data_IF_487733348937
#
_entry.id   IF_487733348937
#
_cell.length_a   1.000
_cell.length_b   1.000
_cell.length_c   1.000
_cell.angle_alpha   90.00
_cell.angle_beta   90.00
_cell.angle_gamma   90.00
#
_symmetry.space_group_name_H-M   'P 1'
#
loop_
_entity.id
_entity.type
_entity.pdbx_description
1 polymer ?
#
# COMPACT_ATOMS: atom_id res chain seq x y z
N UNK A 1 -2.27 10.95 -0.11
CA UNK A 1 -1.94 9.83 0.97
C UNK A 1 -1.41 10.96 2.38
N UNK A 2 0.05 11.92 1.82
CA UNK A 2 0.50 12.79 3.09
C UNK A 2 -0.23 13.82 3.62
N UNK A 3 -1.33 14.33 2.89
CA UNK A 3 -1.78 15.34 2.87
C UNK A 3 -3.02 14.29 4.16
N UNK A 4 -3.68 13.61 3.64
CA UNK A 4 -4.67 12.92 3.98
C UNK A 4 -4.44 12.60 5.69
N UNK A 5 -3.29 11.33 5.69
CA UNK A 5 -2.68 11.34 7.19
C UNK A 5 -2.26 12.39 7.83
N UNK A 6 -2.24 13.63 7.70
CA UNK A 6 -1.65 14.93 8.25
C UNK A 6 -3.28 15.49 8.98
N UNK A 7 -4.06 15.55 8.02
CA UNK A 7 -5.67 15.63 9.04
C UNK A 7 -6.41 14.93 9.76
N UNK A 8 -6.06 13.71 10.03
CA UNK A 8 -7.02 11.98 10.87
C UNK A 8 -6.41 12.42 12.31
N UNK A 9 -4.64 13.11 12.11
CA UNK A 9 -3.92 12.99 13.50
C UNK A 9 -3.64 10.95 14.32
N UNK A 10 -4.00 10.06 13.17
CA UNK A 10 -3.93 8.97 13.35
C UNK A 10 -3.03 8.19 12.02
N UNK A 11 -2.84 6.84 12.59
CA UNK A 11 -1.49 6.21 11.32
C UNK A 11 -1.93 6.14 9.98
N UNK A 12 -1.70 6.22 9.20
CA UNK A 12 -1.98 6.04 7.92
C UNK A 12 -1.82 4.15 7.13
N UNK A 13 -3.06 4.22 7.09
CA UNK A 13 -3.19 2.51 6.68
C UNK A 13 -3.41 2.28 4.93
N UNK A 14 -2.58 1.84 4.75
CA UNK A 14 -2.55 1.97 2.87
C UNK A 14 -2.77 -0.07 2.71
N UNK A 15 -3.52 -0.10 1.50
CA UNK A 15 -3.28 -1.26 0.72
C UNK A 15 -3.57 -1.09 -0.50
N UNK A 16 -1.85 -1.84 -0.84
CA UNK A 16 -2.16 -1.79 -2.47
C UNK A 16 -2.68 -3.00 -3.01
N UNK A 17 -3.41 -3.67 -3.41
CA UNK A 17 -3.77 -4.29 -3.89
C UNK A 17 -3.63 -5.32 -5.26
N UNK A 18 -2.61 -4.67 -5.96
CA UNK A 18 -2.08 -5.18 -7.05
C UNK A 18 -0.46 -4.94 -7.29
N UNK A 19 0.28 -4.95 -6.91
CA UNK A 19 1.42 -4.51 -5.95
C UNK A 19 2.23 -4.29 -7.20
N UNK A 20 2.42 -5.66 -8.09
CA UNK A 20 3.97 -5.48 -8.69
C UNK A 20 4.97 -6.06 -8.18
N UNK A 21 6.02 -5.35 -8.22
CA UNK A 21 7.63 -4.77 -7.81
C UNK A 21 7.27 -3.89 -5.88
N UNK A 22 6.22 -3.44 -5.61
CA UNK A 22 6.03 -2.68 -4.39
C UNK A 22 6.02 -1.32 -4.63
N UNK A 23 6.40 -0.69 -5.71
CA UNK A 23 6.91 0.47 -5.81
C UNK A 23 6.37 1.29 -5.08
N UNK A 24 4.58 1.14 -5.28
CA UNK A 24 3.65 2.25 -5.00
C UNK A 24 3.51 1.79 -3.41
N UNK A 25 3.52 0.73 -2.64
CA UNK A 25 3.80 0.64 -1.32
C UNK A 25 4.73 1.82 -0.87
N UNK A 26 6.14 1.04 -1.42
CA UNK A 26 7.46 1.64 -0.95
C UNK A 26 7.04 3.31 -0.81
N UNK A 27 6.60 4.08 -1.51
CA UNK A 27 6.40 5.49 -1.51
C UNK A 27 5.55 6.06 -0.43
N UNK A 28 4.33 4.87 -0.57
CA UNK A 28 3.28 5.02 0.76
C UNK A 28 3.88 5.04 2.23
N UNK A 29 4.84 4.26 2.58
CA UNK A 29 5.87 3.89 3.63
C UNK A 29 6.91 4.88 3.64
N UNK A 30 7.88 5.44 3.01
CA UNK A 30 8.36 6.42 2.87
C UNK A 30 7.85 8.28 2.92
N UNK A 31 7.03 8.38 1.85
CA UNK A 31 6.71 9.80 1.12
C UNK A 31 5.84 9.96 1.89
N UNK A 32 5.06 9.31 2.52
CA UNK A 32 3.59 9.71 2.80
C UNK A 32 3.29 9.11 4.56
N UNK A 33 4.35 8.44 4.87
CA UNK A 33 4.82 8.17 6.55
C UNK A 33 3.58 7.13 6.68
N UNK A 34 2.77 6.42 5.54
CA UNK A 34 2.41 5.40 6.75
C UNK A 34 2.62 4.05 7.54
N UNK A 35 1.49 4.27 8.43
CA UNK A 35 2.05 3.33 9.92
C UNK A 35 2.12 1.66 9.22
N UNK A 36 1.04 1.60 8.17
CA UNK A 36 0.93 0.37 7.89
C UNK A 36 0.92 0.46 6.25
N UNK A 37 1.25 -0.38 5.62
CA UNK A 37 1.52 -0.74 3.92
C UNK A 37 1.40 -2.39 3.72
N UNK A 38 -0.06 -2.60 3.50
CA UNK A 38 -0.19 -3.80 2.93
C UNK A 38 -0.13 -3.40 1.57
N UNK A 39 1.21 -4.58 0.99
CA UNK A 39 1.02 -5.25 -0.64
C UNK A 39 0.82 -6.36 -1.04
N UNK A 40 -0.43 -6.49 -1.54
CA UNK A 40 -0.67 -8.25 -2.43
C UNK A 40 -0.47 -7.98 -3.61
N UNK A 41 0.09 -9.02 -4.00
CA UNK A 41 0.04 -9.70 -5.72
C UNK A 41 0.47 -11.03 -5.87
N UNK A 42 -1.10 -11.56 -6.77
CA UNK A 42 -0.90 -12.74 -6.82
C UNK A 42 0.04 -13.58 -7.58
N UNK A 43 0.74 -12.80 -8.65
CA UNK A 43 2.48 -13.56 -8.50
C UNK A 43 3.31 -13.24 -7.38
N UNK A 44 3.41 -15.01 -7.44
CA UNK A 44 4.51 -15.05 -6.37
C UNK A 44 6.05 -14.82 -6.53
N UNK A 45 6.45 -14.33 -7.77
CA UNK A 45 7.38 -14.27 -8.40
C UNK A 45 8.30 -13.30 -8.08
N UNK A 46 7.37 -12.34 -7.70
CA UNK A 46 7.79 -10.98 -7.39
C UNK A 46 7.84 -10.70 -6.08
N UNK A 47 8.02 -11.71 -5.25
CA UNK A 47 7.63 -11.54 -3.56
C UNK A 47 9.27 -11.04 -2.94
N UNK A 48 10.52 -11.73 -3.56
CA UNK A 48 11.89 -10.97 -3.30
C UNK A 48 12.46 -9.62 -3.41
N UNK A 49 11.60 -8.92 -4.32
CA UNK A 49 11.23 -8.14 -5.02
C UNK A 49 10.27 -6.91 -4.34
N UNK A 50 9.27 -7.20 -3.97
CA UNK A 50 8.25 -6.65 -3.23
C UNK A 50 8.24 -6.78 -2.21
N UNK A 51 8.95 -7.24 -0.99
CA UNK A 51 9.52 -7.56 0.28
C UNK A 51 10.63 -6.69 -0.20
N UNK A 52 11.68 -6.60 -0.40
CA UNK A 52 12.90 -5.71 -0.62
C UNK A 52 12.88 -4.53 -0.52
N UNK A 53 11.79 -3.70 -1.41
CA UNK A 53 11.55 -2.15 -1.95
C UNK A 53 10.95 -1.56 -0.36
N UNK A 54 9.71 -2.83 0.15
CA UNK A 54 9.08 -2.13 1.35
C UNK A 54 9.88 -2.09 2.42
N UNK A 55 10.91 -3.40 2.85
CA UNK A 55 11.74 -3.28 3.55
C UNK A 55 12.57 -2.28 3.58
N UNK A 56 13.31 -1.87 2.78
CA UNK A 56 13.92 -0.62 2.27
C UNK A 56 13.40 0.68 2.71
N UNK A 57 12.34 0.89 1.85
CA UNK A 57 11.85 1.95 2.33
C UNK A 57 10.79 2.30 4.09
N UNK A 58 10.84 1.18 4.44
CA UNK A 58 10.06 1.36 5.86
C UNK A 58 11.56 1.21 6.76
N UNK A 59 12.40 1.25 6.08
CA UNK A 59 13.92 1.10 7.32
C UNK A 59 14.21 0.23 8.18
N UNK A 60 13.48 -1.18 7.68
CA UNK A 60 13.44 -2.33 8.06
C UNK A 60 14.64 -2.89 7.54
N UNK A 61 16.15 -3.53 8.69
CA UNK A 61 16.78 -4.35 8.02
C UNK A 61 16.29 -5.78 7.00
N UNK A 62 17.00 -6.23 5.81
CA UNK A 62 16.47 -6.88 5.16
C UNK A 62 16.95 -8.52 6.25
N UNK A 63 17.64 -8.41 7.13
CA UNK A 63 17.95 -9.99 8.13
C UNK A 63 16.79 -10.06 8.97
N UNK A 64 15.65 -9.13 9.11
CA UNK A 64 14.77 -8.79 10.04
C UNK A 64 13.84 -10.53 9.29
N UNK A 65 13.71 -11.17 10.83
CA UNK A 65 12.56 -12.06 9.93
C UNK A 65 10.77 -11.77 10.37
N UNK A 66 10.25 -12.08 9.30
CA UNK A 66 8.85 -11.49 8.57
C UNK A 66 8.20 -12.65 9.70
N UNK A 67 6.55 -11.88 10.68
CA UNK A 67 5.74 -12.48 11.45
C UNK A 67 4.70 -13.16 10.56
N UNK A 68 4.62 -14.38 10.46
CA UNK A 68 3.38 -15.37 9.45
C UNK A 68 1.95 -14.65 9.84
N UNK A 69 0.99 -13.87 9.01
CA UNK A 69 -0.20 -13.59 9.72
C UNK A 69 -0.89 -14.98 9.26
N UNK A 70 -1.87 -15.85 9.45
CA UNK A 70 -3.13 -16.09 8.65
C UNK A 70 -4.73 -15.80 9.06
N UNK A 71 -4.59 -13.97 8.50
CA UNK A 71 -6.04 -13.55 8.29
C UNK A 71 -7.17 -14.36 7.69
N UNK A 72 -8.12 -14.34 8.63
CA UNK A 72 -9.56 -15.45 8.59
C UNK A 72 -9.96 -14.43 6.97
N UNK A 73 -10.85 -15.71 6.57
CA UNK A 73 -10.82 -15.89 5.34
C UNK A 73 -9.72 -16.05 3.92
N UNK A 74 -8.55 -15.61 4.67
CA UNK A 74 -7.35 -15.91 3.39
C UNK A 74 -6.83 -17.78 3.23
N UNK A 75 -6.39 -18.29 2.73
CA UNK A 75 -5.66 -19.42 2.50
C UNK A 75 -4.51 -19.16 2.62
N UNK A 76 -3.28 -18.46 2.25
CA UNK A 76 -2.00 -18.10 2.71
C UNK A 76 -1.84 -17.11 3.80
N UNK A 77 -0.54 -17.63 3.78
CA UNK A 77 0.44 -16.76 4.50
C UNK A 77 0.58 -15.11 4.14
N UNK A 78 0.47 -14.19 5.75
CA UNK A 78 0.73 -12.95 4.80
C UNK A 78 1.98 -12.47 6.02
N UNK A 79 3.00 -12.25 4.83
CA UNK A 79 4.67 -12.08 6.03
C UNK A 79 4.15 -10.05 6.44
N UNK A 80 4.69 -10.27 7.62
CA UNK A 80 4.95 -9.14 8.64
C UNK A 80 5.69 -8.70 8.91
N UNK A 81 6.26 -7.08 8.45
CA UNK A 81 7.82 -6.71 9.67
C UNK A 81 7.04 -5.56 10.13
N UNK A 82 8.01 -4.96 11.02
CA UNK A 82 8.10 -3.67 11.90
C UNK A 82 9.28 -3.32 11.56
N UNK A 83 8.92 -1.52 11.48
CA UNK A 83 10.37 -1.18 12.16
C UNK A 83 10.31 -0.64 13.66
N UNK A 84 11.36 -0.86 14.40
CA UNK A 84 11.32 -0.63 15.76
C UNK A 84 11.65 0.60 15.46
N UNK A 85 10.35 1.35 16.61
CA UNK A 85 10.74 2.85 16.66
C UNK A 85 12.68 3.22 17.04
N UNK A 86 13.49 3.55 16.22
CA UNK A 86 14.57 4.02 16.53
C UNK A 86 14.58 5.21 17.72
N UNK A 87 15.50 4.91 18.76
CA UNK A 87 15.69 5.95 19.70
C UNK A 87 17.01 6.83 18.74
N UNK A 88 16.88 8.41 18.16
CA UNK A 88 17.59 9.06 18.02
C UNK A 88 18.31 8.56 17.06
N UNK A 89 18.76 8.61 15.51
CA UNK A 89 19.88 8.67 14.86
C UNK A 89 20.49 10.15 14.89
N UNK A 90 22.08 9.73 15.67
CA UNK A 90 23.07 10.97 15.68
C UNK A 90 23.05 11.70 14.93
N UNK A 91 22.33 12.68 14.86
CA UNK A 91 22.67 13.38 13.45
C UNK A 91 24.55 13.37 13.32
N UNK A 92 24.75 13.27 11.80
CA UNK A 92 26.17 13.70 11.26
C UNK A 92 26.66 15.02 11.94
N UNK A 93 27.92 15.56 12.30
CA UNK A 93 28.42 16.53 12.12
C UNK A 93 28.31 17.68 11.15
N UNK A 94 27.86 18.69 11.71
CA UNK A 94 26.50 19.73 10.82
C UNK A 94 28.25 20.81 10.26
N UNK A 95 28.18 20.32 8.77
CA UNK A 95 29.78 21.35 8.69
C UNK A 95 28.94 23.24 8.39
N UNK A 96 29.38 23.89 9.36
CA UNK A 96 29.46 25.03 9.65
C UNK A 96 28.84 25.96 7.80
N UNK A 97 28.20 26.10 7.54
CA UNK A 97 27.94 26.96 6.94
C UNK A 97 26.56 26.27 5.33
N UNK A 98 25.91 25.59 5.71
CA UNK A 98 24.82 24.70 4.91
C UNK A 98 23.66 24.92 5.79
N UNK A 99 22.85 26.33 5.42
CA UNK A 99 20.96 25.81 5.90
C UNK A 99 20.46 24.92 4.89
N UNK A 100 20.46 23.65 5.25
CA UNK A 100 19.46 22.85 4.37
C UNK A 100 17.85 23.16 4.84
N UNK A 101 17.54 23.67 4.13
CA UNK A 101 15.69 24.17 4.34
C UNK A 101 15.11 23.22 3.78
N UNK A 102 15.15 21.79 3.37
CA UNK A 102 14.66 21.24 2.45
C UNK A 102 14.26 19.98 2.94
N UNK A 103 15.13 19.70 4.34
CA UNK A 103 14.91 18.35 5.29
C UNK A 103 14.36 18.92 6.26
N UNK A 104 13.33 18.35 6.74
CA UNK A 104 12.51 18.44 8.08
C UNK A 104 12.87 17.18 8.30
N UNK A 105 13.03 16.39 9.58
CA UNK A 105 13.23 15.90 10.01
C UNK A 105 11.63 15.19 10.38
N UNK A 106 11.75 14.09 9.59
CA UNK A 106 10.36 13.29 9.82
C UNK A 106 10.45 12.37 10.75
N UNK A 107 9.98 12.45 11.72
CA UNK A 107 10.22 11.46 12.72
C UNK A 107 9.74 10.69 12.17
N UNK A 108 10.57 9.45 11.95
CA UNK A 108 10.33 8.33 11.78
C UNK A 108 9.69 7.35 12.56
N UNK A 109 8.21 7.65 12.22
CA UNK A 109 7.39 6.76 13.21
C UNK A 109 7.81 5.34 12.71
N UNK A 110 7.24 4.07 13.81
CA UNK A 110 7.20 3.10 13.22
C UNK A 110 6.32 2.42 12.31
N UNK A 111 7.00 2.08 11.36
CA UNK A 111 6.25 1.59 10.32
C UNK A 111 5.97 -0.37 10.17
N UNK A 112 4.87 -0.31 9.66
CA UNK A 112 4.76 -2.34 9.59
C UNK A 112 4.35 -2.59 7.93
N UNK A 113 5.18 -2.98 7.23
CA UNK A 113 5.16 -3.67 6.41
C UNK A 113 4.27 -4.92 6.16
N UNK A 114 3.22 -4.98 5.40
CA UNK A 114 3.11 -6.75 4.89
C UNK A 114 2.47 -6.96 3.52
N UNK A 115 3.44 -8.15 3.27
CA UNK A 115 3.16 -8.79 2.09
C UNK A 115 2.14 -10.06 1.39
N UNK A 116 1.30 -10.16 0.94
CA UNK A 116 0.97 -11.67 0.41
C UNK A 116 0.90 -11.53 -1.06
N UNK A 117 0.13 -13.05 -0.76
CA UNK A 117 -0.07 -13.74 -2.62
C UNK A 117 -1.26 -14.34 -2.94
N UNK A 118 -2.25 -13.50 -2.74
CA UNK A 118 -3.39 -14.27 -2.84
C UNK A 118 -4.42 -13.28 -3.88
N UNK A 119 -5.38 -14.16 -4.70
CA UNK A 119 -6.59 -12.98 -5.47
C UNK A 119 -7.17 -11.63 -5.08
N UNK A 120 -7.14 -10.97 -5.64
CA UNK A 120 -7.39 -9.01 -4.98
C UNK A 120 -8.68 -9.26 -4.86
N UNK A 121 -10.24 -10.51 -5.06
CA UNK A 121 -10.91 -9.75 -4.39
C UNK A 121 -11.27 -10.90 -3.68
N UNK A 122 -10.48 -11.59 -3.37
CA UNK A 122 -10.26 -12.62 -1.97
C UNK A 122 -9.90 -12.05 -1.04
N UNK A 123 -8.95 -11.07 -1.23
CA UNK A 123 -7.85 -10.28 -0.27
C UNK A 123 -9.55 -9.30 0.11
N UNK A 124 -9.73 -8.64 -0.74
CA UNK A 124 -10.48 -7.09 -0.68
C UNK A 124 -11.90 -7.58 -0.06
N UNK A 125 -12.54 -8.51 -0.56
CA UNK A 125 -13.75 -9.66 0.48
C UNK A 125 -13.40 -10.23 1.77
N UNK A 126 -12.10 -10.34 2.31
CA UNK A 126 -11.50 -10.79 3.35
C UNK A 126 -11.65 -9.47 4.09
N UNK A 127 -10.85 -8.34 3.75
CA UNK A 127 -10.63 -7.05 4.42
C UNK A 127 -11.98 -6.97 4.66
N UNK A 128 -13.24 -6.83 3.92
CA UNK A 128 -14.12 -6.77 4.15
C UNK A 128 -15.08 -7.56 5.80
N UNK A 129 -15.13 -8.36 5.31
CA UNK A 129 -15.73 -9.43 6.37
C UNK A 129 -15.12 -9.58 7.87
N UNK A 130 -13.71 -9.17 7.71
CA UNK A 130 -13.27 -9.35 8.94
C UNK A 130 -12.88 -7.95 9.70
N UNK A 131 -14.38 -6.95 9.08
CA UNK A 131 -14.06 -5.44 9.55
C UNK A 131 -12.66 -4.68 9.33
N UNK A 132 -11.87 -4.53 8.42
CA UNK A 132 -10.49 -4.18 8.71
C UNK A 132 -10.54 -3.23 6.96
N UNK A 133 -10.69 -2.05 7.53
CA UNK A 133 -10.27 -1.07 6.37
C UNK A 133 -9.77 -0.21 6.49
N UNK A 134 -9.12 0.45 5.72
CA UNK A 134 -7.95 1.23 5.04
C UNK A 134 -8.07 2.52 4.62
N UNK A 135 -7.10 3.75 5.29
CA UNK A 135 -7.25 4.91 4.33
C UNK A 135 -7.39 5.38 3.15
N UNK A 136 -6.28 4.64 2.49
CA UNK A 136 -6.07 4.27 1.12
C UNK A 136 -6.12 3.10 0.54
N UNK A 137 -6.97 2.74 -0.04
CA UNK A 137 -7.13 1.47 -1.35
C UNK A 137 -6.90 1.52 -2.71
N UNK A 138 -5.87 1.14 -2.86
CA UNK A 138 -4.87 1.40 -4.36
C UNK A 138 -5.15 0.42 -5.16
N UNK A 139 -5.60 0.43 -6.47
CA UNK A 139 -6.17 -0.69 -7.66
C UNK A 139 -5.39 -0.18 -8.52
N UNK A 140 -3.98 -0.92 -8.73
CA UNK A 140 -3.49 -0.78 -10.26
C UNK A 140 -3.26 -1.93 -10.73
N UNK A 141 -3.74 -2.02 -11.97
CA UNK A 141 -3.80 -2.96 -12.94
C UNK A 141 -4.05 -3.11 -14.28
N UNK A 142 -3.83 -4.08 -14.97
CA UNK A 142 -3.72 -3.97 -16.32
C UNK A 142 -5.26 -4.77 -16.88
N UNK A 143 -6.00 -3.57 -17.53
CA UNK A 143 -7.50 -3.48 -18.08
C UNK A 143 -8.33 -2.64 -17.64
N UNK A 144 -9.32 -2.86 -17.30
CA UNK A 144 -10.75 -2.70 -16.42
C UNK A 144 -10.94 -3.46 -15.53
N UNK A 145 -10.22 -2.24 -14.90
CA UNK A 145 -10.68 -2.84 -13.17
C UNK A 145 -12.21 -2.80 -12.49
N UNK A 146 -13.17 -3.17 -13.23
CA UNK A 146 -14.44 -3.09 -12.85
C UNK A 146 -15.02 -4.58 -11.79
N UNK A 147 -14.13 -5.18 -12.13
CA UNK A 147 -14.51 -6.95 -11.59
C UNK A 147 -14.26 -6.39 -9.49
N UNK A 148 -13.38 -5.59 -9.33
CA UNK A 148 -12.59 -5.14 -7.94
C UNK A 148 -13.53 -4.14 -7.84
N UNK A 149 -14.04 -3.16 -8.22
CA UNK A 149 -14.47 -1.68 -7.97
C UNK A 149 -15.55 -1.86 -6.84
N UNK A 150 -16.40 -3.02 -6.58
CA UNK A 150 -17.49 -3.11 -5.85
C UNK A 150 -16.65 -3.61 -3.96
N UNK A 151 -15.72 -4.50 -4.45
CA UNK A 151 -14.84 -4.68 -3.30
C UNK A 151 -14.08 -4.25 -2.64
N UNK A 152 -13.18 -3.41 -3.66
CA UNK A 152 -12.27 -2.29 -3.05
C UNK A 152 -13.26 -0.97 -2.30
N UNK A 153 -14.40 -0.68 -2.80
CA UNK A 153 -14.90 0.55 -1.51
C UNK A 153 -15.62 -0.22 -0.65
N UNK A 154 -15.64 -1.58 -0.33
CA UNK A 154 -16.16 -2.25 0.84
C UNK A 154 -15.22 -2.36 1.96
N UNK A 155 -13.35 -1.76 1.36
CA UNK A 155 -12.40 -2.18 2.13
C UNK A 155 -12.09 -0.64 2.65
N UNK A 156 -12.74 0.61 1.92
CA UNK A 156 -11.97 1.92 2.25
C UNK A 156 -13.17 2.54 3.58
N UNK A 157 -12.11 3.05 4.26
CA UNK A 157 -12.55 3.52 5.46
C UNK A 157 -13.58 4.65 5.56
N UNK A 158 -14.36 4.70 6.09
CA UNK A 158 -16.08 5.18 5.81
C UNK A 158 -15.46 6.91 6.98
N UNK A 159 -14.47 6.80 7.25
CA UNK A 159 -13.81 8.02 7.52
C UNK A 159 -13.55 8.77 6.80
N UNK A 160 -13.75 9.01 5.52
CA UNK A 160 -13.52 9.86 4.48
C UNK A 160 -12.24 9.04 4.00
N UNK A 161 -12.24 7.87 3.59
CA UNK A 161 -10.85 6.90 3.14
C UNK A 161 -10.75 7.47 1.83
N UNK A 162 -9.76 7.11 1.20
CA UNK A 162 -9.51 7.18 -0.26
C UNK A 162 -9.31 6.08 -1.01
N UNK A 163 -9.67 5.75 -2.54
CA UNK A 163 -9.85 4.87 -3.58
C UNK A 163 -9.02 5.44 -4.30
N UNK A 164 -8.10 4.55 -4.93
CA UNK A 164 -7.13 5.08 -6.05
C UNK A 164 -7.63 4.24 -7.29
N UNK A 165 -7.37 4.22 -7.98
CA UNK A 165 -7.73 3.66 -9.47
C UNK A 165 -7.13 4.17 -10.64
N UNK A 166 -6.89 2.82 -11.55
CA UNK A 166 -5.91 2.96 -12.78
C UNK A 166 -7.34 2.04 -13.33
N UNK A 167 -7.33 2.68 -14.53
CA UNK A 167 -7.86 1.78 -15.85
C UNK A 167 -6.60 2.05 -16.91
N UNK A 168 -6.03 1.26 -17.58
CA UNK A 168 -5.03 0.53 -18.61
C UNK A 168 -5.69 0.90 -19.61
N UNK A 169 -7.40 0.34 -19.76
CA UNK A 169 -7.83 -0.17 -21.07
C UNK A 169 -8.62 1.17 -21.72
N UNK A 170 -7.67 1.61 -21.82
CA UNK A 170 -7.71 2.92 -22.97
C UNK A 170 -8.51 3.25 -24.56
N UNK A 171 -8.74 2.04 -25.28
CA UNK A 171 -9.82 1.41 -25.96
C UNK A 171 -11.43 1.42 -25.99
N UNK A 172 -11.67 1.29 -24.53
CA UNK A 172 -12.83 1.10 -23.79
C UNK A 172 -13.04 2.31 -23.88
N UNK A 173 -12.26 2.89 -22.51
CA UNK A 173 -12.68 4.55 -22.02
C UNK A 173 -12.17 5.42 -23.10
N UNK A 174 -11.69 5.42 -24.20
CA UNK A 174 -11.49 6.35 -25.55
C UNK A 174 -12.73 6.30 -26.26
N UNK A 175 -13.82 5.18 -26.13
CA UNK A 175 -14.90 4.50 -26.95
C UNK A 175 -14.46 3.73 -28.60
N UNK A 176 -13.33 3.57 -28.38
CA UNK A 176 -12.97 2.85 -29.78
C UNK A 176 -13.73 1.33 -29.72
N UNK A 177 -13.96 1.04 -28.13
CA UNK A 177 -15.08 -0.87 -28.29
C UNK A 177 -16.06 -0.27 -27.26
N UNK A 178 -16.89 0.20 -28.16
CA UNK A 178 -18.25 0.86 -27.25
C UNK A 178 -19.03 -0.42 -26.63
N UNK A 179 -19.50 -1.76 -27.14
CA UNK A 179 -19.63 -3.21 -26.42
C UNK A 179 -19.15 -3.45 -25.56
N UNK A 180 -17.59 -3.48 -25.65
CA UNK A 180 -17.30 -3.55 -24.00
C UNK A 180 -17.05 -2.50 -23.06
N UNK A 181 -17.26 -0.94 -23.35
CA UNK A 181 -17.33 0.41 -22.68
C UNK A 181 -19.07 0.05 -22.12
N UNK A 182 -19.62 -0.48 -22.88
CA UNK A 182 -21.01 -0.89 -22.18
C UNK A 182 -20.71 -1.89 -20.83
N UNK A 183 -20.55 -3.00 -21.02
CA UNK A 183 -20.36 -4.32 -20.48
C UNK A 183 -19.30 -3.36 -19.20
N UNK A 184 -18.33 -2.58 -19.23
CA UNK A 184 -17.32 -2.86 -18.05
C UNK A 184 -17.50 -1.41 -17.39
N UNK A 185 -18.57 -0.49 -17.73
CA UNK A 185 -18.68 0.72 -16.86
C UNK A 185 -20.15 0.86 -16.86
N UNK A 186 -21.16 0.43 -17.43
CA UNK A 186 -22.26 0.85 -17.23
C UNK A 186 -23.06 1.02 -18.83
#
# INVERSE_FOLDING_TARGET
AALHSRRKGRGLRVLDVMAGSGTRGARYAQQAGAQLVWCNDIDTRVHDTLASNLLQAAGIPASTQPELLRPEGLRRDVWQWSSTASSEWPSPPTQPGQTDHSRQPSETGSCTVRVSHVDASRLLASCWMSETYFDVVDVDSFGSETSHLGHAIDAVSYDGGLLYLTSTDGFSSGGLRPARSLAAYG
#
